data_IF_864068704287
#
_entry.id   IF_864068704287
#
_cell.length_a   1.000
_cell.length_b   1.000
_cell.length_c   1.000
_cell.angle_alpha   90.00
_cell.angle_beta   90.00
_cell.angle_gamma   90.00
#
_symmetry.space_group_name_H-M   'P 1'
#
loop_
_entity.id
_entity.type
_entity.pdbx_description
1 polymer ?
2 polymer ?
3 polymer ?
4 polymer ?
5 non-polymer ?
6 non-polymer ?
7 non-polymer ?
8 non-polymer ?
9 non-polymer ?
10 non-polymer ?
11 non-polymer ?
12 water ?
#
loop_
_entity_poly.entity_id
_entity_poly.type
_entity_poly.pdbx_seq_one_letter_code
_entity_poly.pdbx_strand_id
2 'polydeoxyribonucleotide' '(DC)(DG)(DG)(DC)(DA)(DT)(DA)(DC)(DG)' ?
3 'polydeoxyribonucleotide' '(DC)(DG)(DT)(DA)(8OG)' ?
4 'polydeoxyribonucleotide' '(DG)(DC)(DC)(DG)' ?
#
# COMPACT_ATOMS: atom_id res chain seq x y z
N UNK A 12 -18.30 6.04 16.54
CA UNK A 12 -17.35 5.72 15.47
C UNK A 12 -17.23 6.86 14.44
N UNK A 13 -16.06 7.49 14.35
CA UNK A 13 -15.91 8.61 13.42
C UNK A 13 -15.90 8.13 11.98
N UNK A 14 -16.24 9.05 11.08
CA UNK A 14 -16.50 8.65 9.69
C UNK A 14 -15.23 8.49 8.88
N UNK A 15 -14.13 9.11 9.27
CA UNK A 15 -12.89 9.03 8.54
C UNK A 15 -11.93 8.05 9.19
N UNK A 16 -11.22 7.27 8.38
CA UNK A 16 -10.35 6.25 8.98
C UNK A 16 -9.19 6.88 9.76
N UNK A 17 -8.80 8.11 9.43
CA UNK A 17 -7.69 8.75 10.13
C UNK A 17 -8.07 9.28 11.51
N UNK A 18 -9.34 9.19 11.89
CA UNK A 18 -9.81 9.66 13.17
C UNK A 18 -9.94 8.55 14.21
N UNK A 19 -9.54 7.34 13.87
CA UNK A 19 -9.71 6.24 14.78
C UNK A 19 -8.52 5.31 14.64
N UNK A 20 -8.08 4.71 15.75
CA UNK A 20 -7.05 3.68 15.66
C UNK A 20 -7.55 2.45 14.94
N UNK A 21 -6.72 1.92 14.06
CA UNK A 21 -7.03 0.65 13.39
C UNK A 21 -5.83 -0.27 13.54
N UNK A 22 -5.92 -1.29 14.40
CA UNK A 22 -4.79 -2.19 14.62
C UNK A 22 -4.65 -3.16 13.47
N UNK A 23 -3.50 -3.82 13.44
CA UNK A 23 -3.23 -4.77 12.37
C UNK A 23 -4.12 -5.99 12.49
N UNK A 24 -4.29 -6.48 13.70
CA UNK A 24 -5.17 -7.62 13.93
C UNK A 24 -6.37 -7.15 14.72
N UNK A 25 -7.51 -7.80 14.49
CA UNK A 25 -8.72 -7.26 15.08
C UNK A 25 -9.74 -8.38 15.31
N UNK A 26 -11.02 -7.98 15.44
CA UNK A 26 -12.05 -8.87 15.97
C UNK A 26 -13.12 -9.17 14.94
N UNK A 27 -12.92 -8.77 13.69
CA UNK A 27 -13.93 -8.94 12.66
C UNK A 27 -13.29 -9.32 11.34
N UNK A 28 -12.29 -10.21 11.42
CA UNK A 28 -11.45 -10.52 10.28
C UNK A 28 -12.26 -11.06 9.11
N UNK A 29 -13.14 -12.04 9.37
CA UNK A 29 -13.88 -12.66 8.28
C UNK A 29 -14.83 -11.69 7.59
N UNK A 30 -15.50 -10.86 8.37
CA UNK A 30 -16.41 -9.87 7.79
C UNK A 30 -15.66 -8.87 6.95
N UNK A 31 -14.52 -8.38 7.46
CA UNK A 31 -13.76 -7.40 6.70
C UNK A 31 -13.21 -8.01 5.42
N UNK A 32 -12.76 -9.28 5.47
CA UNK A 32 -12.23 -9.92 4.27
C UNK A 32 -13.29 -10.02 3.17
N UNK A 33 -14.53 -10.31 3.56
CA UNK A 33 -15.62 -10.43 2.60
C UNK A 33 -15.90 -9.10 1.92
N UNK A 34 -15.96 -8.02 2.70
CA UNK A 34 -16.18 -6.70 2.12
C UNK A 34 -15.01 -6.31 1.21
N UNK A 35 -13.78 -6.70 1.55
CA UNK A 35 -12.65 -6.36 0.70
C UNK A 35 -12.64 -7.14 -0.61
N UNK A 36 -13.26 -8.33 -0.66
CA UNK A 36 -13.43 -9.00 -1.95
C UNK A 36 -14.34 -8.19 -2.85
N UNK A 37 -15.44 -7.68 -2.31
CA UNK A 37 -16.34 -6.86 -3.11
C UNK A 37 -15.68 -5.56 -3.53
N UNK A 38 -14.84 -4.98 -2.67
CA UNK A 38 -14.13 -3.77 -3.04
C UNK A 38 -13.19 -4.03 -4.20
N UNK A 39 -12.42 -5.12 -4.11
CA UNK A 39 -11.49 -5.51 -5.17
C UNK A 39 -12.21 -5.74 -6.49
N UNK A 40 -13.33 -6.46 -6.46
CA UNK A 40 -14.11 -6.70 -7.67
C UNK A 40 -14.61 -5.39 -8.27
N UNK A 41 -15.05 -4.46 -7.43
CA UNK A 41 -15.48 -3.16 -7.91
C UNK A 41 -14.35 -2.44 -8.63
N UNK A 42 -13.13 -2.49 -8.07
CA UNK A 42 -11.98 -1.92 -8.75
C UNK A 42 -11.69 -2.58 -10.09
N UNK A 43 -11.85 -3.90 -10.17
CA UNK A 43 -11.62 -4.56 -11.45
C UNK A 43 -12.61 -4.12 -12.51
N UNK A 44 -13.77 -3.62 -12.11
CA UNK A 44 -14.76 -3.14 -13.06
C UNK A 44 -14.69 -1.62 -13.26
N UNK A 45 -13.74 -0.94 -12.62
CA UNK A 45 -13.63 0.50 -12.77
C UNK A 45 -14.58 1.30 -11.90
N UNK A 46 -15.17 0.69 -10.88
CA UNK A 46 -16.14 1.38 -10.04
C UNK A 46 -15.42 1.87 -8.79
N UNK A 47 -14.72 3.00 -8.93
CA UNK A 47 -13.89 3.47 -7.81
C UNK A 47 -14.72 3.92 -6.62
N UNK A 48 -15.92 4.46 -6.84
CA UNK A 48 -16.73 4.88 -5.71
C UNK A 48 -17.20 3.72 -4.87
N UNK A 49 -17.65 2.65 -5.52
CA UNK A 49 -18.07 1.47 -4.77
C UNK A 49 -16.88 0.82 -4.09
N UNK A 50 -15.73 0.77 -4.77
CA UNK A 50 -14.51 0.26 -4.14
C UNK A 50 -14.23 1.01 -2.83
N UNK A 51 -14.32 2.34 -2.88
CA UNK A 51 -14.02 3.12 -1.68
C UNK A 51 -15.00 2.83 -0.56
N UNK A 52 -16.30 2.74 -0.87
CA UNK A 52 -17.26 2.43 0.19
C UNK A 52 -17.02 1.06 0.79
N UNK A 53 -16.77 0.04 -0.02
CA UNK A 53 -16.56 -1.29 0.56
C UNK A 53 -15.27 -1.32 1.39
N UNK A 54 -14.21 -0.64 0.92
CA UNK A 54 -12.98 -0.54 1.69
C UNK A 54 -13.22 0.16 3.02
N UNK A 55 -13.97 1.27 2.99
CA UNK A 55 -14.25 2.02 4.21
C UNK A 55 -15.08 1.21 5.18
N UNK A 56 -16.12 0.53 4.69
CA UNK A 56 -16.92 -0.31 5.56
C UNK A 56 -16.08 -1.42 6.19
N UNK A 57 -15.23 -2.06 5.38
CA UNK A 57 -14.34 -3.07 5.93
C UNK A 57 -13.48 -2.46 7.04
N UNK A 58 -12.97 -1.24 6.80
CA UNK A 58 -12.08 -0.60 7.75
C UNK A 58 -12.78 -0.28 9.06
N UNK A 59 -14.05 0.12 8.98
CA UNK A 59 -14.82 0.37 10.19
C UNK A 59 -14.84 -0.87 11.07
N UNK A 60 -15.03 -2.04 10.47
CA UNK A 60 -15.07 -3.27 11.26
C UNK A 60 -13.73 -3.55 11.92
N UNK A 61 -12.64 -3.25 11.21
CA UNK A 61 -11.32 -3.44 11.79
C UNK A 61 -11.12 -2.58 13.04
N UNK A 62 -11.82 -1.45 13.12
CA UNK A 62 -11.64 -0.50 14.20
C UNK A 62 -12.53 -0.82 15.40
N UNK A 63 -13.42 -1.80 15.27
CA UNK A 63 -14.35 -2.07 16.36
C UNK A 63 -13.64 -2.80 17.49
N UNK A 64 -14.12 -2.62 18.73
CA UNK A 64 -13.43 -3.22 19.86
C UNK A 64 -13.79 -4.66 20.13
N UNK A 65 -14.77 -5.21 19.43
CA UNK A 65 -15.14 -6.61 19.66
C UNK A 65 -15.89 -7.11 18.43
N UNK A 66 -16.21 -8.40 18.39
CA UNK A 66 -16.86 -8.95 17.20
C UNK A 66 -18.29 -8.47 17.03
N UNK A 67 -18.66 -8.21 15.79
CA UNK A 67 -20.07 -8.01 15.45
C UNK A 67 -20.75 -9.37 15.47
N UNK A 68 -21.78 -9.51 16.29
CA UNK A 68 -22.55 -10.73 16.41
C UNK A 68 -23.98 -10.60 15.92
N UNK A 69 -24.49 -9.40 15.78
CA UNK A 69 -25.86 -9.24 15.36
C UNK A 69 -26.00 -7.98 14.52
N UNK A 70 -26.99 -7.99 13.62
CA UNK A 70 -27.18 -6.91 12.65
C UNK A 70 -27.36 -5.57 13.33
N UNK A 71 -28.06 -5.54 14.46
CA UNK A 71 -28.28 -4.36 15.27
C UNK A 71 -27.00 -3.56 15.51
N UNK A 72 -25.88 -4.27 15.66
CA UNK A 72 -24.63 -3.59 16.01
C UNK A 72 -24.08 -2.73 14.87
N UNK A 73 -24.61 -2.86 13.66
CA UNK A 73 -24.20 -2.00 12.56
C UNK A 73 -24.95 -0.68 12.53
N UNK A 74 -26.04 -0.56 13.25
CA UNK A 74 -26.88 0.62 13.13
C UNK A 74 -26.09 1.82 13.61
N UNK A 75 -26.07 2.86 12.81
CA UNK A 75 -25.31 4.01 13.14
C UNK A 75 -23.84 3.95 12.75
N UNK A 76 -23.30 2.79 12.35
CA UNK A 76 -21.90 2.80 11.93
C UNK A 76 -21.77 3.49 10.58
N UNK A 77 -20.76 4.32 10.39
CA UNK A 77 -20.60 4.95 9.08
C UNK A 77 -20.19 3.96 8.00
N UNK A 78 -20.65 4.23 6.78
CA UNK A 78 -20.36 3.46 5.57
C UNK A 78 -21.06 2.12 5.51
N UNK A 79 -22.00 1.86 6.40
CA UNK A 79 -22.88 0.69 6.31
C UNK A 79 -24.28 1.13 5.90
N UNK A 80 -24.64 0.80 4.67
CA UNK A 80 -26.00 0.94 4.20
C UNK A 80 -26.56 -0.40 3.82
N UNK A 81 -27.53 -0.41 2.91
CA UNK A 81 -28.27 -1.64 2.66
C UNK A 81 -27.36 -2.74 2.12
N UNK A 82 -26.44 -2.39 1.21
CA UNK A 82 -25.62 -3.43 0.58
C UNK A 82 -24.61 -4.03 1.55
N UNK A 83 -23.77 -3.21 2.18
CA UNK A 83 -22.79 -3.74 3.11
C UNK A 83 -23.45 -4.43 4.29
N UNK A 84 -24.60 -3.91 4.75
CA UNK A 84 -25.29 -4.53 5.87
C UNK A 84 -25.84 -5.90 5.47
N UNK A 85 -26.33 -6.02 4.23
CA UNK A 85 -26.83 -7.30 3.76
C UNK A 85 -25.71 -8.33 3.73
N UNK A 86 -24.52 -7.92 3.29
CA UNK A 86 -23.39 -8.84 3.24
C UNK A 86 -23.07 -9.34 4.65
N UNK A 87 -23.01 -8.44 5.61
CA UNK A 87 -22.73 -8.84 6.98
C UNK A 87 -23.85 -9.74 7.50
N UNK A 88 -25.12 -9.40 7.24
CA UNK A 88 -26.21 -10.22 7.75
C UNK A 88 -26.10 -11.66 7.25
N UNK A 89 -25.79 -11.84 5.96
CA UNK A 89 -25.71 -13.20 5.41
C UNK A 89 -24.57 -13.98 6.03
N UNK A 90 -23.43 -13.32 6.24
CA UNK A 90 -22.31 -13.97 6.91
C UNK A 90 -22.66 -14.35 8.34
N UNK A 91 -23.37 -13.46 9.06
CA UNK A 91 -23.74 -13.80 10.44
C UNK A 91 -24.73 -14.95 10.46
N UNK A 92 -25.64 -14.99 9.48
CA UNK A 92 -26.74 -15.95 9.50
C UNK A 92 -26.33 -17.31 8.94
N UNK A 93 -25.48 -17.32 7.91
CA UNK A 93 -25.19 -18.53 7.17
C UNK A 93 -23.70 -18.85 7.07
N UNK A 94 -22.83 -17.96 7.53
CA UNK A 94 -21.41 -18.19 7.42
C UNK A 94 -20.83 -17.90 6.05
N UNK A 95 -21.67 -17.49 5.11
CA UNK A 95 -21.29 -17.32 3.71
C UNK A 95 -22.20 -16.27 3.10
N UNK A 96 -21.66 -15.44 2.21
CA UNK A 96 -22.43 -14.45 1.48
C UNK A 96 -22.44 -14.86 0.02
N UNK A 97 -23.62 -15.11 -0.54
CA UNK A 97 -23.66 -15.69 -1.88
C UNK A 97 -23.01 -14.75 -2.89
N UNK A 98 -23.19 -13.44 -2.73
CA UNK A 98 -22.57 -12.50 -3.66
C UNK A 98 -21.06 -12.62 -3.63
N UNK A 99 -20.50 -12.69 -2.42
CA UNK A 99 -19.05 -12.81 -2.27
C UNK A 99 -18.56 -14.10 -2.89
N UNK A 100 -19.28 -15.20 -2.67
CA UNK A 100 -18.83 -16.46 -3.23
C UNK A 100 -18.90 -16.46 -4.75
N UNK A 101 -19.95 -15.88 -5.32
CA UNK A 101 -20.04 -15.81 -6.78
C UNK A 101 -18.88 -15.02 -7.37
N UNK A 102 -18.51 -13.89 -6.75
CA UNK A 102 -17.32 -13.16 -7.17
C UNK A 102 -16.09 -14.07 -7.13
N UNK A 103 -15.85 -14.69 -5.97
CA UNK A 103 -14.65 -15.50 -5.79
C UNK A 103 -14.49 -16.54 -6.89
N UNK A 104 -15.60 -17.20 -7.23
CA UNK A 104 -15.63 -18.29 -8.19
C UNK A 104 -15.54 -17.83 -9.63
N UNK A 105 -15.74 -16.55 -9.88
CA UNK A 105 -15.93 -16.10 -11.23
C UNK A 105 -14.61 -16.07 -11.99
N UNK A 106 -14.70 -16.39 -13.28
CA UNK A 106 -13.52 -16.40 -14.13
C UNK A 106 -12.95 -14.99 -14.28
N UNK A 107 -13.82 -13.98 -14.34
CA UNK A 107 -13.35 -12.60 -14.46
C UNK A 107 -12.58 -12.17 -13.22
N UNK A 108 -13.14 -12.40 -12.03
CA UNK A 108 -12.42 -12.03 -10.83
C UNK A 108 -11.07 -12.74 -10.74
N UNK A 109 -11.06 -14.05 -10.96
CA UNK A 109 -9.84 -14.82 -10.78
C UNK A 109 -8.76 -14.38 -11.77
N UNK A 110 -9.14 -14.09 -13.01
CA UNK A 110 -8.14 -13.73 -14.00
C UNK A 110 -7.65 -12.30 -13.80
N UNK A 111 -8.55 -11.39 -13.49
CA UNK A 111 -8.13 -10.02 -13.20
C UNK A 111 -7.23 -9.98 -11.97
N UNK A 112 -7.53 -10.80 -10.95
CA UNK A 112 -6.64 -10.87 -9.78
C UNK A 112 -5.26 -11.36 -10.18
N UNK A 113 -5.19 -12.44 -10.97
CA UNK A 113 -3.91 -12.99 -11.41
C UNK A 113 -3.12 -11.98 -12.23
N UNK A 114 -3.79 -11.30 -13.15
CA UNK A 114 -3.06 -10.43 -14.06
C UNK A 114 -2.59 -9.16 -13.35
N UNK A 115 -3.47 -8.56 -12.52
CA UNK A 115 -3.09 -7.31 -11.86
C UNK A 115 -2.04 -7.54 -10.78
N UNK A 116 -1.87 -8.78 -10.34
CA UNK A 116 -0.78 -9.07 -9.41
C UNK A 116 0.59 -9.04 -10.08
N UNK A 117 0.64 -9.06 -11.43
CA UNK A 117 1.91 -8.97 -12.13
C UNK A 117 2.44 -7.56 -12.02
N UNK A 118 3.70 -7.44 -11.62
CA UNK A 118 4.37 -6.14 -11.61
C UNK A 118 4.47 -5.63 -13.04
N UNK A 119 3.89 -4.46 -13.31
CA UNK A 119 3.83 -3.90 -14.64
C UNK A 119 2.47 -3.96 -15.26
N UNK A 120 1.51 -4.61 -14.61
CA UNK A 120 0.17 -4.81 -15.16
C UNK A 120 -0.82 -4.18 -14.20
N UNK A 121 -1.61 -3.22 -14.68
CA UNK A 121 -2.69 -2.65 -13.92
C UNK A 121 -4.03 -3.17 -14.38
N UNK A 122 -5.09 -2.59 -13.80
CA UNK A 122 -6.45 -2.99 -14.14
C UNK A 122 -6.70 -2.81 -15.64
N UNK A 123 -6.29 -1.67 -16.19
CA UNK A 123 -6.57 -1.41 -17.60
C UNK A 123 -5.92 -2.46 -18.49
N UNK A 124 -4.65 -2.78 -18.24
CA UNK A 124 -4.01 -3.78 -19.09
C UNK A 124 -4.63 -5.16 -18.89
N UNK A 125 -4.84 -5.55 -17.63
CA UNK A 125 -5.49 -6.83 -17.32
C UNK A 125 -6.83 -6.96 -18.02
N UNK A 126 -7.64 -5.90 -17.98
CA UNK A 126 -8.95 -5.94 -18.61
C UNK A 126 -8.84 -6.13 -20.13
N UNK A 127 -7.90 -5.44 -20.78
CA UNK A 127 -7.71 -5.61 -22.22
C UNK A 127 -7.32 -7.04 -22.56
N UNK A 128 -6.33 -7.58 -21.83
CA UNK A 128 -5.95 -8.97 -22.02
C UNK A 128 -7.13 -9.90 -21.82
N UNK A 129 -7.93 -9.66 -20.78
CA UNK A 129 -9.10 -10.49 -20.53
C UNK A 129 -10.04 -10.49 -21.72
N UNK A 130 -10.33 -9.30 -22.25
CA UNK A 130 -11.24 -9.20 -23.38
C UNK A 130 -10.64 -9.83 -24.63
N UNK A 131 -9.32 -9.83 -24.76
CA UNK A 131 -8.68 -10.51 -25.88
C UNK A 131 -8.69 -12.03 -25.76
N UNK A 132 -9.16 -12.57 -24.65
CA UNK A 132 -9.23 -14.01 -24.48
C UNK A 132 -8.16 -14.64 -23.62
N UNK A 133 -7.20 -13.86 -23.12
CA UNK A 133 -6.10 -14.40 -22.32
C UNK A 133 -6.58 -14.70 -20.91
N UNK A 134 -6.09 -15.82 -20.34
CA UNK A 134 -6.51 -16.26 -19.03
C UNK A 134 -5.39 -16.70 -18.10
N UNK A 135 -4.21 -17.09 -18.59
CA UNK A 135 -3.18 -17.64 -17.73
C UNK A 135 -1.85 -16.92 -17.93
N UNK A 136 -0.94 -17.12 -17.00
CA UNK A 136 0.37 -16.52 -17.15
C UNK A 136 1.11 -17.10 -18.35
N UNK A 137 0.93 -18.39 -18.62
CA UNK A 137 1.59 -18.95 -19.78
C UNK A 137 0.97 -18.44 -21.08
N UNK A 138 -0.32 -18.07 -21.06
CA UNK A 138 -0.86 -17.34 -22.21
C UNK A 138 -0.02 -16.10 -22.49
N UNK A 139 0.34 -15.36 -21.45
CA UNK A 139 1.11 -14.14 -21.65
C UNK A 139 2.54 -14.46 -22.06
N UNK A 140 3.10 -15.56 -21.55
CA UNK A 140 4.47 -15.89 -21.90
C UNK A 140 4.62 -16.25 -23.37
N UNK A 141 3.54 -16.69 -24.01
CA UNK A 141 3.61 -17.15 -25.39
C UNK A 141 3.60 -16.02 -26.41
N UNK A 142 3.41 -14.76 -26.00
CA UNK A 142 3.48 -13.62 -26.91
C UNK A 142 4.29 -12.50 -26.28
N UNK A 143 5.57 -12.74 -25.98
CA UNK A 143 6.33 -11.79 -25.16
C UNK A 143 6.63 -10.48 -25.88
N UNK A 144 6.34 -10.40 -27.17
CA UNK A 144 6.63 -9.17 -27.91
C UNK A 144 5.65 -8.07 -27.56
N UNK A 145 4.45 -8.43 -27.11
CA UNK A 145 3.46 -7.46 -26.66
C UNK A 145 3.62 -7.08 -25.19
N UNK A 146 4.73 -7.45 -24.55
CA UNK A 146 4.98 -7.15 -23.15
C UNK A 146 6.01 -6.05 -23.04
N UNK A 147 5.80 -5.13 -22.10
CA UNK A 147 6.80 -4.12 -21.77
C UNK A 147 7.95 -4.79 -21.04
N UNK A 148 9.11 -4.12 -21.01
CA UNK A 148 10.22 -4.71 -20.27
C UNK A 148 9.86 -4.90 -18.80
N UNK A 149 9.08 -3.97 -18.25
CA UNK A 149 8.65 -4.10 -16.85
C UNK A 149 7.75 -5.30 -16.64
N UNK A 150 6.82 -5.54 -17.58
CA UNK A 150 5.96 -6.72 -17.50
C UNK A 150 6.76 -8.00 -17.68
N UNK A 151 7.75 -7.98 -18.57
CA UNK A 151 8.61 -9.14 -18.72
C UNK A 151 9.27 -9.51 -17.40
N UNK A 152 9.81 -8.51 -16.70
CA UNK A 152 10.40 -8.75 -15.39
C UNK A 152 9.38 -9.27 -14.40
N UNK A 153 8.22 -8.61 -14.34
CA UNK A 153 7.19 -9.06 -13.43
C UNK A 153 6.77 -10.49 -13.67
N UNK A 154 6.69 -10.89 -14.94
CA UNK A 154 6.29 -12.26 -15.27
C UNK A 154 7.41 -13.25 -14.98
N UNK A 155 8.67 -12.91 -15.31
CA UNK A 155 9.73 -13.86 -15.02
C UNK A 155 9.84 -14.11 -13.51
N UNK A 156 9.71 -13.04 -12.72
CA UNK A 156 9.88 -13.11 -11.27
C UNK A 156 8.58 -13.34 -10.51
N UNK A 157 7.50 -13.64 -11.21
CA UNK A 157 6.19 -13.67 -10.59
C UNK A 157 6.14 -14.64 -9.42
N UNK A 158 6.75 -15.81 -9.57
CA UNK A 158 6.64 -16.85 -8.55
C UNK A 158 7.32 -16.39 -7.27
N UNK A 159 8.54 -15.86 -7.37
CA UNK A 159 9.20 -15.35 -6.17
C UNK A 159 8.42 -14.18 -5.57
N UNK A 160 7.93 -13.28 -6.42
CA UNK A 160 7.26 -12.10 -5.89
C UNK A 160 5.95 -12.45 -5.22
N UNK A 161 5.45 -13.67 -5.42
CA UNK A 161 4.21 -14.12 -4.80
C UNK A 161 4.42 -14.68 -3.40
N UNK A 162 5.68 -14.91 -2.99
CA UNK A 162 5.99 -15.49 -1.69
C UNK A 162 6.32 -14.38 -0.71
N UNK A 163 5.76 -14.38 0.48
CA UNK A 163 5.95 -13.21 1.33
C UNK A 163 7.38 -13.08 1.81
N UNK A 164 7.72 -11.86 2.04
CA UNK A 164 8.96 -11.41 2.65
C UNK A 164 8.79 -11.46 4.16
N UNK A 165 9.82 -11.92 4.88
CA UNK A 165 9.81 -11.96 6.34
C UNK A 165 10.66 -10.82 6.94
N UNK A 166 10.43 -10.56 8.22
CA UNK A 166 11.15 -9.46 8.87
C UNK A 166 12.66 -9.72 8.90
N UNK A 167 13.08 -11.00 9.04
CA UNK A 167 14.48 -11.38 8.85
C UNK A 167 15.02 -10.90 7.51
N UNK A 168 14.23 -11.08 6.46
CA UNK A 168 14.69 -10.66 5.14
C UNK A 168 14.89 -9.16 5.12
N UNK A 169 14.00 -8.43 5.78
CA UNK A 169 14.03 -6.98 5.74
C UNK A 169 15.31 -6.45 6.38
N UNK A 170 15.68 -7.00 7.54
CA UNK A 170 16.90 -6.57 8.21
C UNK A 170 18.11 -6.76 7.31
N UNK A 171 18.18 -7.90 6.61
CA UNK A 171 19.28 -8.13 5.70
C UNK A 171 19.27 -7.14 4.55
N UNK A 172 18.08 -6.86 3.97
CA UNK A 172 18.04 -5.89 2.89
C UNK A 172 18.41 -4.51 3.40
N UNK A 173 18.00 -4.15 4.62
CA UNK A 173 18.30 -2.80 5.07
C UNK A 173 19.81 -2.60 5.22
N UNK A 174 20.52 -3.66 5.61
CA UNK A 174 21.96 -3.52 5.74
C UNK A 174 22.63 -3.28 4.38
N UNK A 175 22.18 -3.98 3.33
CA UNK A 175 22.87 -3.77 2.05
C UNK A 175 22.50 -2.41 1.46
N UNK A 176 21.27 -1.93 1.68
CA UNK A 176 20.90 -0.59 1.22
C UNK A 176 21.69 0.47 1.98
N UNK A 177 21.85 0.31 3.29
CA UNK A 177 22.63 1.25 4.07
C UNK A 177 24.07 1.33 3.58
N UNK A 178 24.67 0.17 3.23
CA UNK A 178 26.04 0.18 2.74
C UNK A 178 26.14 1.03 1.48
N UNK A 179 25.20 0.86 0.55
CA UNK A 179 25.27 1.58 -0.72
C UNK A 179 25.02 3.06 -0.50
N UNK A 180 24.04 3.37 0.35
CA UNK A 180 23.69 4.75 0.66
C UNK A 180 24.86 5.46 1.33
N UNK A 181 25.56 4.75 2.22
CA UNK A 181 26.71 5.32 2.91
C UNK A 181 27.85 5.71 1.98
N UNK A 182 28.08 4.92 0.92
CA UNK A 182 29.08 5.29 -0.08
C UNK A 182 28.54 6.37 -1.00
N UNK A 183 27.24 6.34 -1.29
CA UNK A 183 26.69 7.33 -2.20
C UNK A 183 26.70 8.71 -1.56
N UNK A 184 26.43 8.78 -0.26
CA UNK A 184 26.37 10.06 0.44
C UNK A 184 26.54 9.82 1.93
N UNK A 185 27.76 9.95 2.44
CA UNK A 185 27.98 9.80 3.88
C UNK A 185 27.01 10.66 4.68
N UNK A 186 26.44 10.07 5.71
CA UNK A 186 25.50 10.76 6.56
C UNK A 186 24.07 10.58 6.16
N UNK A 187 23.80 10.03 4.98
CA UNK A 187 22.43 9.77 4.59
C UNK A 187 21.88 8.62 5.42
N UNK A 188 20.57 8.65 5.66
CA UNK A 188 19.92 7.68 6.54
C UNK A 188 18.88 6.90 5.77
N UNK A 189 18.60 5.70 6.26
CA UNK A 189 17.66 4.77 5.62
C UNK A 189 16.62 4.43 6.69
N UNK A 190 15.35 4.67 6.38
CA UNK A 190 14.24 4.38 7.28
C UNK A 190 13.31 3.36 6.65
N UNK A 191 13.00 2.29 7.40
CA UNK A 191 12.03 1.33 6.93
C UNK A 191 10.63 1.92 7.04
N UNK A 192 9.88 1.85 5.94
CA UNK A 192 8.52 2.37 5.93
C UNK A 192 7.54 1.27 5.55
N UNK A 193 6.42 1.67 4.95
CA UNK A 193 5.46 0.68 4.50
C UNK A 193 4.87 -0.21 5.59
N UNK A 194 4.38 -1.38 5.15
CA UNK A 194 3.68 -2.27 6.07
C UNK A 194 4.52 -2.78 7.23
N UNK A 195 5.82 -3.01 7.01
CA UNK A 195 6.67 -3.45 8.11
C UNK A 195 6.74 -2.38 9.19
N UNK A 196 6.72 -1.11 8.82
CA UNK A 196 6.71 -0.10 9.88
C UNK A 196 5.38 -0.09 10.63
N UNK A 197 4.28 -0.52 10.02
CA UNK A 197 3.00 -0.64 10.72
C UNK A 197 2.90 -1.92 11.56
N UNK A 198 3.97 -2.73 11.61
CA UNK A 198 4.04 -3.89 12.48
C UNK A 198 3.84 -5.23 11.80
N UNK A 199 3.67 -5.24 10.48
CA UNK A 199 3.46 -6.49 9.78
C UNK A 199 4.67 -7.39 9.97
N UNK A 200 4.42 -8.68 10.15
CA UNK A 200 5.49 -9.65 10.26
C UNK A 200 5.92 -10.19 8.91
N UNK A 201 5.06 -10.01 7.89
CA UNK A 201 5.35 -10.41 6.52
C UNK A 201 4.91 -9.28 5.58
N UNK A 202 5.34 -9.35 4.33
CA UNK A 202 4.91 -8.35 3.37
C UNK A 202 5.25 -8.85 1.99
N UNK A 203 4.78 -8.13 0.98
CA UNK A 203 5.12 -8.56 -0.37
C UNK A 203 6.11 -7.64 -1.03
N UNK A 204 6.63 -6.68 -0.28
CA UNK A 204 7.71 -5.83 -0.74
C UNK A 204 8.26 -5.16 0.50
N UNK A 205 9.36 -4.45 0.29
CA UNK A 205 10.01 -3.71 1.35
C UNK A 205 10.15 -2.28 0.86
N UNK A 206 9.87 -1.32 1.74
CA UNK A 206 9.89 0.09 1.40
C UNK A 206 10.91 0.82 2.26
N UNK A 207 11.79 1.59 1.63
CA UNK A 207 12.77 2.37 2.38
C UNK A 207 12.71 3.83 1.95
N UNK A 208 12.88 4.73 2.92
CA UNK A 208 12.91 6.16 2.71
C UNK A 208 14.27 6.68 3.12
N UNK A 209 14.89 7.46 2.24
CA UNK A 209 16.29 7.88 2.37
C UNK A 209 16.28 9.40 2.45
N UNK A 210 17.01 9.96 3.41
CA UNK A 210 17.18 11.41 3.47
C UNK A 210 18.59 11.72 4.00
N UNK A 211 18.87 13.01 4.17
CA UNK A 211 20.16 13.48 4.69
C UNK A 211 19.86 14.68 5.58
N UNK A 212 20.52 14.81 6.73
CA UNK A 212 20.14 15.87 7.67
C UNK A 212 20.42 17.27 7.17
N UNK A 213 21.26 17.42 6.14
CA UNK A 213 21.55 18.73 5.55
C UNK A 213 20.70 18.92 4.29
N UNK A 214 19.73 19.83 4.38
CA UNK A 214 18.82 20.09 3.29
C UNK A 214 19.58 20.40 2.01
N UNK A 215 19.20 19.71 0.92
CA UNK A 215 19.81 19.85 -0.36
C UNK A 215 20.84 18.78 -0.69
N UNK A 216 21.45 18.18 0.33
CA UNK A 216 22.49 17.20 0.06
C UNK A 216 21.93 15.95 -0.61
N UNK A 217 20.64 15.70 -0.46
CA UNK A 217 20.05 14.50 -1.01
C UNK A 217 19.77 14.63 -2.50
N UNK A 218 19.95 15.81 -3.08
CA UNK A 218 19.70 15.97 -4.50
C UNK A 218 20.63 15.04 -5.26
N UNK A 219 20.07 14.36 -6.25
CA UNK A 219 20.87 13.48 -7.10
C UNK A 219 21.31 12.19 -6.44
N UNK A 220 20.76 11.86 -5.26
CA UNK A 220 21.21 10.71 -4.50
C UNK A 220 20.76 9.37 -5.10
N UNK A 221 19.53 9.26 -5.56
CA UNK A 221 19.03 7.93 -5.91
C UNK A 221 19.79 7.29 -7.06
N UNK A 222 20.15 7.99 -8.13
CA UNK A 222 20.99 7.34 -9.17
C UNK A 222 22.30 6.81 -8.61
N UNK A 223 22.92 7.55 -7.69
CA UNK A 223 24.18 7.08 -7.12
C UNK A 223 23.95 5.81 -6.28
N UNK A 224 22.82 5.76 -5.57
CA UNK A 224 22.52 4.56 -4.80
C UNK A 224 22.26 3.39 -5.74
N UNK A 225 21.47 3.62 -6.79
CA UNK A 225 21.13 2.52 -7.69
C UNK A 225 22.35 1.98 -8.41
N UNK A 226 23.28 2.86 -8.82
CA UNK A 226 24.48 2.40 -9.51
C UNK A 226 25.29 1.49 -8.62
N UNK A 227 25.37 1.84 -7.34
CA UNK A 227 26.15 1.05 -6.39
C UNK A 227 25.48 -0.28 -6.09
N UNK A 228 24.16 -0.31 -6.00
CA UNK A 228 23.53 -1.61 -5.77
C UNK A 228 23.67 -2.49 -7.01
N UNK A 229 23.56 -1.89 -8.20
CA UNK A 229 23.70 -2.65 -9.43
C UNK A 229 25.12 -3.19 -9.58
N UNK A 230 26.13 -2.38 -9.25
CA UNK A 230 27.52 -2.85 -9.29
C UNK A 230 27.75 -4.02 -8.34
N UNK A 231 27.05 -4.07 -7.20
CA UNK A 231 27.14 -5.19 -6.26
C UNK A 231 26.36 -6.42 -6.70
N UNK A 232 25.72 -6.39 -7.86
CA UNK A 232 25.02 -7.56 -8.35
C UNK A 232 23.69 -7.84 -7.70
N UNK A 233 23.14 -6.87 -6.98
CA UNK A 233 21.94 -7.08 -6.19
C UNK A 233 20.65 -6.74 -6.92
N UNK A 234 20.72 -6.08 -8.08
CA UNK A 234 19.54 -5.54 -8.73
C UNK A 234 19.19 -6.45 -9.89
N UNK A 235 18.06 -7.13 -9.79
CA UNK A 235 17.58 -7.92 -10.90
C UNK A 235 16.79 -7.10 -11.91
N UNK A 236 16.15 -6.02 -11.46
CA UNK A 236 15.39 -5.14 -12.35
C UNK A 236 15.26 -3.77 -11.69
N UNK A 237 15.40 -2.72 -12.51
CA UNK A 237 14.95 -1.38 -12.12
C UNK A 237 14.81 -0.56 -13.40
N UNK A 238 14.22 0.62 -13.27
CA UNK A 238 14.12 1.47 -14.46
C UNK A 238 15.36 2.34 -14.61
N UNK A 258 17.28 12.13 -13.72
CA UNK A 258 17.10 12.36 -12.30
C UNK A 258 15.79 11.73 -11.82
N UNK A 259 15.77 11.13 -10.64
CA UNK A 259 14.55 10.52 -10.12
C UNK A 259 14.62 10.43 -8.60
N UNK A 260 13.45 10.19 -7.96
CA UNK A 260 13.37 10.11 -6.51
C UNK A 260 12.59 8.90 -5.97
N UNK A 261 11.96 8.10 -6.83
CA UNK A 261 11.35 6.82 -6.45
C UNK A 261 11.90 5.77 -7.39
N UNK A 262 12.35 4.65 -6.84
CA UNK A 262 12.86 3.54 -7.64
C UNK A 262 12.10 2.28 -7.25
N UNK A 263 11.51 1.60 -8.25
CA UNK A 263 10.73 0.38 -8.01
C UNK A 263 11.61 -0.75 -8.55
N UNK A 264 12.27 -1.49 -7.67
CA UNK A 264 13.22 -2.46 -8.17
C UNK A 264 12.92 -3.85 -7.64
N UNK A 265 13.56 -4.84 -8.27
CA UNK A 265 13.54 -6.23 -7.85
C UNK A 265 14.97 -6.54 -7.42
N UNK A 266 15.13 -7.00 -6.17
CA UNK A 266 16.40 -7.28 -5.51
C UNK A 266 16.64 -8.78 -5.49
N UNK A 267 17.93 -9.16 -5.56
CA UNK A 267 18.33 -10.52 -5.21
C UNK A 267 18.54 -10.62 -3.69
N UNK A 268 17.73 -11.44 -3.03
CA UNK A 268 17.81 -11.61 -1.59
C UNK A 268 18.41 -12.98 -1.28
N UNK A 269 19.54 -13.06 -0.57
CA UNK A 269 20.09 -14.37 -0.21
C UNK A 269 19.11 -15.24 0.56
N UNK A 270 19.22 -16.56 0.30
CA UNK A 270 18.47 -17.64 0.92
C UNK A 270 19.46 -18.78 1.14
N UNK A 271 19.14 -19.80 1.94
CA UNK A 271 20.08 -20.91 2.13
C UNK A 271 20.45 -21.57 0.80
N UNK A 272 21.72 -21.47 0.43
CA UNK A 272 22.20 -22.09 -0.79
C UNK A 272 21.67 -21.52 -2.10
N UNK A 273 20.98 -20.38 -2.04
CA UNK A 273 20.41 -19.79 -3.24
C UNK A 273 19.96 -18.36 -2.91
N UNK A 274 18.89 -17.91 -3.53
CA UNK A 274 18.41 -16.54 -3.40
C UNK A 274 17.00 -16.49 -3.95
N UNK A 275 16.32 -15.40 -3.68
CA UNK A 275 15.02 -15.15 -4.29
C UNK A 275 14.86 -13.68 -4.60
N UNK A 276 14.00 -13.40 -5.58
CA UNK A 276 13.69 -12.04 -5.99
C UNK A 276 12.71 -11.42 -5.01
N UNK A 277 12.94 -10.15 -4.64
CA UNK A 277 12.10 -9.40 -3.72
C UNK A 277 11.87 -8.01 -4.30
N UNK A 278 10.64 -7.53 -4.24
CA UNK A 278 10.34 -6.16 -4.61
C UNK A 278 10.80 -5.22 -3.49
N UNK A 279 11.53 -4.18 -3.87
CA UNK A 279 12.04 -3.18 -2.94
C UNK A 279 11.78 -1.81 -3.57
N UNK A 280 11.18 -0.91 -2.81
CA UNK A 280 11.01 0.47 -3.23
C UNK A 280 11.95 1.36 -2.45
N UNK A 281 12.67 2.21 -3.17
CA UNK A 281 13.56 3.20 -2.58
C UNK A 281 13.07 4.58 -2.94
N UNK A 282 13.00 5.45 -1.93
CA UNK A 282 12.47 6.79 -2.09
C UNK A 282 13.42 7.76 -1.41
N UNK A 283 13.65 8.90 -2.04
CA UNK A 283 14.47 9.95 -1.45
C UNK A 283 13.62 11.18 -1.22
N UNK A 284 13.83 11.83 -0.07
CA UNK A 284 13.10 13.06 0.27
C UNK A 284 14.09 14.02 0.92
N UNK A 285 14.00 15.31 0.67
CA UNK A 285 14.75 16.26 1.49
C UNK A 285 14.24 16.21 2.93
N UNK A 286 15.13 16.54 3.88
CA UNK A 286 14.76 16.39 5.28
C UNK A 286 13.55 17.28 5.64
N UNK A 287 13.39 18.44 4.98
CA UNK A 287 12.22 19.28 5.23
C UNK A 287 10.92 18.57 4.88
N UNK A 288 10.94 17.64 3.93
CA UNK A 288 9.75 16.93 3.52
C UNK A 288 9.64 15.56 4.16
N UNK A 289 10.66 15.14 4.90
CA UNK A 289 10.74 13.75 5.34
C UNK A 289 9.53 13.35 6.18
N UNK A 290 9.00 14.17 7.08
CA UNK A 290 7.83 13.73 7.86
C UNK A 290 6.63 13.44 6.98
N UNK A 291 6.44 14.25 5.92
CA UNK A 291 5.34 14.02 5.01
C UNK A 291 5.55 12.77 4.19
N UNK A 292 6.78 12.53 3.77
CA UNK A 292 7.06 11.33 3.00
C UNK A 292 6.96 10.10 3.88
N UNK A 293 7.45 10.19 5.12
CA UNK A 293 7.33 9.07 6.05
C UNK A 293 5.86 8.74 6.29
N UNK A 294 5.05 9.77 6.52
CA UNK A 294 3.63 9.55 6.72
C UNK A 294 3.00 8.86 5.51
N UNK A 295 3.25 9.37 4.32
CA UNK A 295 2.64 8.79 3.14
C UNK A 295 3.08 7.36 2.90
N UNK A 296 4.40 7.10 2.94
CA UNK A 296 4.92 5.78 2.62
C UNK A 296 4.68 4.77 3.73
N UNK A 297 4.31 5.21 4.93
CA UNK A 297 3.93 4.26 5.98
C UNK A 297 2.49 3.76 5.82
N UNK A 298 1.60 4.51 5.14
CA UNK A 298 0.27 3.99 4.82
C UNK A 298 -0.59 3.85 6.06
N UNK A 299 -1.57 2.94 6.03
CA UNK A 299 -1.97 2.16 4.86
C UNK A 299 -2.47 3.06 3.71
N UNK A 300 -2.71 2.44 2.55
CA UNK A 300 -3.24 3.19 1.43
C UNK A 300 -4.56 3.88 1.80
N UNK A 301 -5.50 3.13 2.35
CA UNK A 301 -6.78 3.73 2.74
C UNK A 301 -6.56 4.84 3.76
N UNK A 302 -5.63 4.63 4.70
CA UNK A 302 -5.37 5.65 5.70
C UNK A 302 -4.92 6.94 5.04
N UNK A 303 -4.05 6.85 4.03
CA UNK A 303 -3.56 8.07 3.40
C UNK A 303 -4.64 8.76 2.58
N UNK A 304 -5.46 7.99 1.85
CA UNK A 304 -6.57 8.58 1.11
C UNK A 304 -7.53 9.29 2.05
N UNK A 305 -7.83 8.67 3.19
CA UNK A 305 -8.73 9.25 4.16
C UNK A 305 -8.12 10.49 4.81
N UNK A 306 -6.83 10.45 5.11
CA UNK A 306 -6.16 11.61 5.68
C UNK A 306 -6.16 12.78 4.70
N UNK A 307 -5.91 12.51 3.43
CA UNK A 307 -5.89 13.60 2.47
C UNK A 307 -7.29 14.13 2.24
N UNK A 308 -8.29 13.25 2.25
CA UNK A 308 -9.67 13.69 2.12
C UNK A 308 -10.08 14.54 3.32
N UNK A 309 -9.74 14.07 4.53
CA UNK A 309 -10.00 14.82 5.75
C UNK A 309 -9.37 16.21 5.69
N UNK A 310 -8.08 16.27 5.35
CA UNK A 310 -7.37 17.53 5.26
C UNK A 310 -8.11 18.54 4.39
N UNK A 311 -8.45 18.12 3.17
CA UNK A 311 -9.04 19.02 2.21
C UNK A 311 -10.47 19.35 2.58
N UNK A 312 -11.28 18.33 2.85
CA UNK A 312 -12.72 18.54 3.03
C UNK A 312 -13.08 19.10 4.41
N UNK A 313 -12.34 18.76 5.46
CA UNK A 313 -12.68 19.23 6.80
C UNK A 313 -11.84 20.43 7.23
N UNK A 314 -10.59 20.52 6.77
CA UNK A 314 -9.70 21.57 7.23
C UNK A 314 -9.30 22.55 6.12
N UNK A 315 -9.61 22.25 4.87
CA UNK A 315 -9.30 23.19 3.81
C UNK A 315 -7.84 23.26 3.47
N UNK A 316 -7.09 22.21 3.78
CA UNK A 316 -5.67 22.12 3.54
C UNK A 316 -5.35 20.97 2.59
N UNK A 317 -4.33 21.14 1.77
CA UNK A 317 -4.00 20.19 0.71
C UNK A 317 -2.77 19.39 1.12
N UNK A 318 -2.95 18.07 1.28
CA UNK A 318 -1.89 17.18 1.77
C UNK A 318 -1.39 16.24 0.68
N UNK A 319 -0.07 16.08 0.63
CA UNK A 319 0.53 15.02 -0.15
C UNK A 319 1.81 14.55 0.55
N UNK A 320 2.59 13.72 -0.13
CA UNK A 320 3.76 13.12 0.51
C UNK A 320 4.95 14.07 0.52
N UNK A 321 4.75 15.30 0.03
CA UNK A 321 5.75 16.35 0.06
C UNK A 321 5.47 17.46 1.04
N UNK A 322 4.23 17.62 1.49
CA UNK A 322 3.90 18.80 2.28
C UNK A 322 2.40 18.96 2.48
N UNK A 323 2.08 20.08 3.14
CA UNK A 323 0.72 20.41 3.58
C UNK A 323 0.54 21.88 3.27
N UNK A 324 -0.35 22.20 2.33
CA UNK A 324 -0.49 23.53 1.78
C UNK A 324 -1.78 24.18 2.26
N UNK A 325 -1.67 25.44 2.71
CA UNK A 325 -2.81 26.32 2.99
C UNK A 325 -3.09 27.13 1.73
N UNK A 326 -4.14 26.78 0.99
CA UNK A 326 -4.41 27.50 -0.27
C UNK A 326 -4.95 28.90 -0.08
N UNK A 327 -5.34 29.29 1.14
CA UNK A 327 -5.83 30.65 1.38
C UNK A 327 -4.65 31.61 1.63
N UNK A 328 -3.73 31.26 2.52
CA UNK A 328 -2.55 32.09 2.69
C UNK A 328 -1.43 31.73 1.72
N UNK A 329 -1.56 30.61 1.01
CA UNK A 329 -0.60 30.21 -0.02
C UNK A 329 0.76 29.92 0.63
N UNK A 330 0.72 29.11 1.68
CA UNK A 330 1.89 28.81 2.48
C UNK A 330 1.92 27.32 2.81
N UNK A 331 3.13 26.78 2.97
CA UNK A 331 3.35 25.40 3.33
C UNK A 331 3.64 25.29 4.82
N UNK A 332 3.07 24.27 5.45
CA UNK A 332 3.35 24.00 6.84
C UNK A 332 4.73 23.37 6.96
N UNK A 333 5.50 23.81 7.93
CA UNK A 333 6.75 23.15 8.24
C UNK A 333 6.42 22.03 9.21
N UNK A 334 7.01 20.88 9.00
CA UNK A 334 6.81 19.81 9.96
C UNK A 334 8.15 19.21 10.28
N UNK A 335 8.40 18.96 11.57
CA UNK A 335 9.60 18.30 12.02
C UNK A 335 9.36 16.84 12.40
N UNK A 336 8.10 16.42 12.39
CA UNK A 336 7.71 15.09 12.85
C UNK A 336 6.33 14.78 12.31
N UNK A 337 6.02 13.49 12.28
CA UNK A 337 4.63 13.11 12.01
C UNK A 337 3.70 13.71 13.06
N UNK A 338 4.14 13.75 14.32
CA UNK A 338 3.30 14.35 15.36
C UNK A 338 2.88 15.76 14.96
N UNK A 339 3.81 16.54 14.37
CA UNK A 339 3.47 17.89 13.90
C UNK A 339 2.30 17.84 12.92
N UNK A 340 2.31 16.86 12.02
CA UNK A 340 1.33 16.85 10.95
C UNK A 340 -0.05 16.53 11.50
N UNK A 341 -0.14 15.54 12.37
CA UNK A 341 -1.42 15.27 13.02
C UNK A 341 -1.90 16.51 13.76
N UNK A 342 -1.00 17.22 14.45
CA UNK A 342 -1.44 18.41 15.17
C UNK A 342 -1.93 19.49 14.20
N UNK A 343 -1.23 19.67 13.07
CA UNK A 343 -1.66 20.66 12.09
C UNK A 343 -3.09 20.41 11.65
N UNK A 344 -3.44 19.15 11.48
CA UNK A 344 -4.75 18.71 11.00
C UNK A 344 -5.78 18.56 12.11
N UNK A 345 -5.42 18.85 13.37
CA UNK A 345 -6.37 18.72 14.45
C UNK A 345 -6.81 17.30 14.74
N UNK A 346 -5.92 16.32 14.51
CA UNK A 346 -6.22 14.92 14.73
C UNK A 346 -5.40 14.40 15.90
N UNK A 347 -5.98 13.47 16.68
CA UNK A 347 -5.20 12.78 17.69
C UNK A 347 -4.13 11.95 16.97
N UNK A 348 -2.91 11.94 17.55
CA UNK A 348 -1.81 11.20 16.94
C UNK A 348 -2.12 9.71 16.95
N UNK A 349 -1.81 9.05 15.85
CA UNK A 349 -1.88 7.61 15.76
C UNK A 349 -0.50 7.07 15.41
N UNK A 350 0.06 6.16 16.19
CA UNK A 350 1.32 5.53 15.79
C UNK A 350 1.12 4.67 14.57
N UNK A 351 2.20 4.33 13.86
CA UNK A 351 2.05 3.50 12.64
C UNK A 351 1.23 2.24 12.81
N UNK A 352 1.39 1.57 13.96
CA UNK A 352 0.68 0.33 14.24
C UNK A 352 -0.83 0.53 14.32
N UNK A 353 -1.30 1.76 14.42
CA UNK A 353 -2.74 2.02 14.45
C UNK A 353 -3.24 2.69 13.18
N UNK A 354 -2.46 2.62 12.09
CA UNK A 354 -2.83 3.17 10.80
C UNK A 354 -3.18 2.08 9.80
N UNK A 355 -3.60 0.93 10.29
CA UNK A 355 -3.85 -0.23 9.44
C UNK A 355 -5.29 -0.24 8.96
N UNK A 356 -5.74 0.92 8.48
CA UNK A 356 -7.07 1.06 7.91
C UNK A 356 -7.23 0.19 6.68
X LIG E 1 -16.67 14.88 9.97
X LIG E 1 -16.80 13.49 9.83
X LIG E 1 -15.34 15.20 10.64
X LIG E 1 -15.37 14.72 11.96
X LIG F 1 -20.05 -5.04 18.53
X LIG F 1 -20.78 -3.99 19.08
X LIG F 1 -18.81 -4.39 17.90
X LIG F 1 -17.96 -3.96 18.91
X LIG G 1 1.89 12.39 -2.95
X LIG G 1 3.12 13.01 -3.25
X LIG H 1 0.33 -5.08 -11.15
X LIG I 1 5.18 -2.14 1.02
X LIG J 1 6.20 -0.76 -2.02
X LIG K 1 1.14 -9.84 8.81
X LIG K 1 2.12 -9.75 7.74
X LIG K 1 1.72 -9.84 10.16
X LIG K 1 0.05 -8.93 8.54
X LIG L 1 1.48 -0.91 2.97
X LIG L 1 2.40 -1.72 2.13
X LIG L 1 3.85 -1.44 2.43
X LIG L 1 2.03 -1.68 0.67
X LIG L 1 2.01 -3.26 2.41
X LIG L 1 2.78 -4.38 1.57
X LIG L 1 3.34 -5.01 2.86
X LIG L 1 1.68 -5.00 0.72
X LIG L 1 3.60 -3.46 0.67
X LIG M 1 -10.17 -2.13 0.32
X LIG N 1 -18.49 3.31 -8.66
X LIG O 1 3.23 7.90 -0.55
X LIG O 1 2.00 8.58 -0.58
X LIG O 1 3.34 7.08 -1.83
X LIG O 1 3.22 7.96 -2.92
#
# INVERSE_FOLDING_TARGET
GSAAAPLSPAWMPAYACQRPTPLTHHNTGLSEALEILAEAAGFEGSEGRLLTFCRAASVLKALPSPVTTLSQLQGLPHFGEHSSRVVQELLEHGVCEEVERVRRSERYQTMKLFTQIFGVGVKTADRWYREGLRTLDDLREQPQKLTQQQKAGLQHHQDLSTPVLRSDVDALQQVVEEAVGQALPGATVTLTGGFRRGKLQGHDVDFLITHPKEGQEAGLLPRVMCRLQDQGLILYHQHQHSCCESPTRLAQQSHMDAFERSFCIFRLPQPGSWKAVRVDLVVAPVSQFPFALLGWTGSKLFQRELRRFSRKEKGLWLNSHGLFDPEQKTFFQAASEEDIFRHLGLEYLPPEQRNA
EDO C1 O1 C2 O2
EDO C1 O1 C2 O2
EDO C1 O1
NA NA
MG MG
MG MG
EPE S O1S O2S O3S
PPV O11 P1 O21 O31 OPP P2 O12 O22 O32
DTT S1
CL CL
EDO C1 O1 C2 O2
#
